data_IF_937051467632
#
_entry.id   IF_937051467632
#
_cell.length_a   1.000
_cell.length_b   1.000
_cell.length_c   1.000
_cell.angle_alpha   90.00
_cell.angle_beta   90.00
_cell.angle_gamma   90.00
#
_symmetry.space_group_name_H-M   'P 1'
#
loop_
_entity.id
_entity.type
_entity.pdbx_description
1 polymer ?
2 non-polymer ?
3 water ?
#
# COMPACT_ATOMS: atom_id res chain seq x y z
N UNK A 1 12.24 14.87 -2.10
CA UNK A 1 11.25 15.70 -2.81
C UNK A 1 9.82 15.33 -2.40
N UNK A 2 8.85 16.01 -2.99
CA UNK A 2 7.44 15.74 -2.68
C UNK A 2 6.81 14.97 -3.83
N UNK A 3 6.19 13.84 -3.50
CA UNK A 3 5.54 13.01 -4.51
C UNK A 3 4.04 13.05 -4.31
N UNK A 4 3.32 13.56 -5.30
CA UNK A 4 1.87 13.64 -5.21
C UNK A 4 1.29 12.26 -5.47
N UNK A 5 0.02 12.09 -5.14
CA UNK A 5 -0.63 10.80 -5.32
C UNK A 5 -1.72 10.78 -6.38
N UNK A 6 -1.69 11.75 -7.30
CA UNK A 6 -2.68 11.78 -8.38
C UNK A 6 -2.47 10.54 -9.25
N UNK A 7 -1.22 10.10 -9.32
CA UNK A 7 -0.86 8.89 -10.08
C UNK A 7 -0.13 7.95 -9.13
N UNK A 8 0.06 6.71 -9.58
CA UNK A 8 0.77 5.72 -8.78
C UNK A 8 2.19 6.25 -8.57
N UNK A 9 2.69 6.20 -7.33
CA UNK A 9 4.04 6.67 -7.01
C UNK A 9 5.09 5.63 -7.38
N UNK A 10 5.47 5.62 -8.66
CA UNK A 10 6.45 4.68 -9.18
C UNK A 10 7.84 5.28 -9.19
N UNK A 11 8.83 4.47 -8.82
CA UNK A 11 10.21 4.94 -8.81
C UNK A 11 11.10 3.86 -9.38
N UNK A 12 12.33 4.24 -9.73
CA UNK A 12 13.28 3.27 -10.26
C UNK A 12 14.27 2.96 -9.16
N UNK A 13 14.50 1.68 -8.91
CA UNK A 13 15.44 1.28 -7.88
C UNK A 13 16.55 0.47 -8.52
N UNK A 14 17.68 0.38 -7.82
CA UNK A 14 18.82 -0.40 -8.29
C UNK A 14 19.02 -1.50 -7.26
N UNK A 15 18.95 -2.75 -7.70
CA UNK A 15 19.12 -3.88 -6.80
C UNK A 15 19.77 -5.04 -7.54
N UNK A 16 20.75 -5.67 -6.91
CA UNK A 16 21.44 -6.79 -7.53
C UNK A 16 22.00 -6.46 -8.90
N UNK A 17 22.45 -5.23 -9.08
CA UNK A 17 23.01 -4.82 -10.35
C UNK A 17 21.96 -4.59 -11.43
N UNK A 18 20.69 -4.72 -11.05
CA UNK A 18 19.59 -4.53 -11.99
C UNK A 18 18.76 -3.28 -11.67
N UNK A 19 18.09 -2.75 -12.68
CA UNK A 19 17.23 -1.58 -12.49
C UNK A 19 15.81 -2.08 -12.66
N UNK A 20 14.95 -1.74 -11.71
CA UNK A 20 13.56 -2.16 -11.75
C UNK A 20 12.65 -1.04 -11.30
N UNK A 21 11.42 -1.06 -11.79
CA UNK A 21 10.43 -0.06 -11.42
C UNK A 21 9.62 -0.64 -10.26
N UNK A 22 9.37 0.17 -9.24
CA UNK A 22 8.61 -0.30 -8.09
C UNK A 22 7.67 0.76 -7.58
N UNK A 23 6.63 0.31 -6.89
CA UNK A 23 5.62 1.20 -6.34
C UNK A 23 5.93 1.52 -4.88
N UNK A 24 5.92 2.80 -4.50
CA UNK A 24 6.17 3.18 -3.11
C UNK A 24 4.87 2.84 -2.40
N UNK A 25 4.91 1.84 -1.53
CA UNK A 25 3.71 1.36 -0.86
C UNK A 25 3.72 1.44 0.67
N UNK A 26 3.05 2.45 1.22
CA UNK A 26 3.01 2.63 2.67
C UNK A 26 2.20 1.53 3.36
N UNK A 27 1.44 0.77 2.57
CA UNK A 27 0.65 -0.31 3.13
C UNK A 27 1.41 -1.61 3.29
N UNK A 28 2.55 -1.74 2.62
CA UNK A 28 3.37 -2.96 2.68
C UNK A 28 4.39 -2.96 3.82
N UNK A 29 4.41 -4.02 4.63
CA UNK A 29 5.38 -4.10 5.73
C UNK A 29 6.79 -4.21 5.17
N UNK A 30 6.96 -5.01 4.12
CA UNK A 30 8.27 -5.19 3.49
C UNK A 30 8.20 -5.06 1.97
N UNK A 31 9.36 -4.92 1.35
CA UNK A 31 9.47 -4.80 -0.10
C UNK A 31 9.24 -6.19 -0.71
N UNK A 32 8.49 -6.25 -1.81
CA UNK A 32 8.23 -7.52 -2.50
C UNK A 32 8.46 -7.32 -3.99
N UNK A 33 9.35 -8.13 -4.56
CA UNK A 33 9.70 -8.03 -5.97
C UNK A 33 9.43 -9.32 -6.74
N UNK A 34 9.18 -9.19 -8.04
CA UNK A 34 8.93 -10.34 -8.91
C UNK A 34 10.18 -11.21 -8.93
N UNK A 35 10.04 -12.45 -9.39
CA UNK A 35 11.17 -13.37 -9.43
C UNK A 35 12.47 -12.78 -9.95
N UNK A 36 13.52 -12.96 -9.15
CA UNK A 36 14.85 -12.48 -9.47
C UNK A 36 15.85 -13.21 -8.59
N UNK A 37 17.12 -13.10 -8.95
CA UNK A 37 18.16 -13.75 -8.19
C UNK A 37 18.79 -12.79 -7.18
N UNK A 38 19.08 -13.29 -5.99
CA UNK A 38 19.72 -12.49 -4.96
C UNK A 38 20.69 -13.42 -4.22
N UNK A 39 21.84 -12.89 -3.79
CA UNK A 39 22.85 -13.67 -3.08
C UNK A 39 22.55 -13.80 -1.59
N UNK A 40 23.18 -14.77 -0.93
CA UNK A 40 22.97 -14.95 0.49
C UNK A 40 21.91 -15.98 0.84
N UNK A 41 21.61 -16.09 2.13
CA UNK A 41 20.62 -17.04 2.60
C UNK A 41 19.21 -16.47 2.57
N UNK A 42 18.23 -17.37 2.54
CA UNK A 42 16.82 -16.97 2.52
C UNK A 42 15.95 -18.02 3.20
N UNK A 43 14.74 -17.62 3.57
CA UNK A 43 13.81 -18.53 4.22
C UNK A 43 12.43 -18.30 3.61
N UNK A 44 11.66 -19.38 3.39
CA UNK A 44 10.32 -19.29 2.82
C UNK A 44 9.34 -18.63 3.77
N UNK A 45 8.38 -17.92 3.20
CA UNK A 45 7.39 -17.20 3.98
C UNK A 45 6.12 -17.02 3.16
N UNK A 46 4.99 -16.88 3.84
CA UNK A 46 3.71 -16.67 3.17
C UNK A 46 3.21 -15.28 3.53
N UNK A 47 2.76 -14.52 2.53
CA UNK A 47 2.23 -13.19 2.80
C UNK A 47 0.85 -13.09 2.19
N UNK A 48 -0.07 -12.50 2.94
CA UNK A 48 -1.44 -12.40 2.46
C UNK A 48 -1.98 -11.01 2.25
N UNK A 49 -2.41 -10.75 1.03
CA UNK A 49 -2.98 -9.46 0.72
C UNK A 49 -4.36 -9.72 0.16
N UNK A 50 -4.83 -8.78 -0.65
CA UNK A 50 -6.13 -8.91 -1.27
C UNK A 50 -6.00 -10.05 -2.27
N UNK A 51 -6.95 -10.96 -2.25
CA UNK A 51 -6.90 -12.08 -3.18
C UNK A 51 -6.36 -13.36 -2.57
N UNK A 52 -5.71 -13.26 -1.42
CA UNK A 52 -5.16 -14.45 -0.79
C UNK A 52 -3.67 -14.37 -0.51
N UNK A 53 -3.05 -15.52 -0.25
CA UNK A 53 -1.62 -15.60 0.06
C UNK A 53 -0.74 -16.09 -1.09
N UNK A 54 0.53 -15.70 -1.08
CA UNK A 54 1.49 -16.18 -2.07
C UNK A 54 2.74 -16.55 -1.29
N UNK A 55 3.52 -17.48 -1.82
CA UNK A 55 4.75 -17.91 -1.15
C UNK A 55 5.92 -17.12 -1.73
N UNK A 56 6.77 -16.60 -0.85
CA UNK A 56 7.94 -15.82 -1.26
C UNK A 56 9.19 -16.26 -0.50
N UNK A 57 10.35 -15.81 -0.98
CA UNK A 57 11.63 -16.11 -0.34
C UNK A 57 12.10 -14.83 0.32
N UNK A 58 12.43 -14.90 1.61
CA UNK A 58 12.88 -13.73 2.34
C UNK A 58 14.40 -13.61 2.38
N UNK A 59 14.92 -12.52 1.83
CA UNK A 59 16.36 -12.26 1.84
C UNK A 59 16.59 -11.05 2.74
N UNK A 60 17.56 -11.15 3.65
CA UNK A 60 17.84 -10.02 4.54
C UNK A 60 19.18 -9.37 4.22
N UNK A 61 19.34 -8.13 4.67
CA UNK A 61 20.57 -7.37 4.46
C UNK A 61 20.91 -7.24 2.98
N UNK A 62 19.93 -6.83 2.18
CA UNK A 62 20.14 -6.65 0.75
C UNK A 62 20.30 -5.16 0.44
N UNK A 63 21.41 -4.77 -0.20
CA UNK A 63 21.68 -3.38 -0.56
C UNK A 63 20.73 -2.93 -1.67
N UNK A 64 20.16 -1.74 -1.53
CA UNK A 64 19.23 -1.25 -2.53
C UNK A 64 19.34 0.27 -2.64
N UNK A 65 19.22 0.80 -3.85
CA UNK A 65 19.29 2.24 -4.05
C UNK A 65 17.98 2.78 -4.61
N UNK A 66 17.39 3.75 -3.91
CA UNK A 66 16.12 4.35 -4.32
C UNK A 66 16.22 5.87 -4.29
N UNK A 67 15.88 6.52 -5.40
CA UNK A 67 15.93 7.97 -5.48
C UNK A 67 17.29 8.52 -5.05
N UNK A 68 18.35 7.83 -5.44
CA UNK A 68 19.69 8.26 -5.08
C UNK A 68 20.07 7.95 -3.65
N UNK A 69 19.18 7.29 -2.91
CA UNK A 69 19.45 6.94 -1.52
C UNK A 69 19.87 5.48 -1.40
N UNK A 70 21.09 5.25 -0.92
CA UNK A 70 21.60 3.89 -0.74
C UNK A 70 21.17 3.35 0.62
N UNK A 71 20.32 2.33 0.61
CA UNK A 71 19.83 1.74 1.85
C UNK A 71 19.94 0.22 1.85
N UNK A 72 19.71 -0.38 3.01
CA UNK A 72 19.78 -1.83 3.13
C UNK A 72 18.56 -2.34 3.88
N UNK A 73 18.07 -3.51 3.49
CA UNK A 73 16.89 -4.06 4.15
C UNK A 73 16.49 -5.44 3.67
N UNK A 74 15.26 -5.83 4.01
CA UNK A 74 14.73 -7.12 3.64
C UNK A 74 13.97 -7.06 2.33
N UNK A 75 14.15 -8.09 1.51
CA UNK A 75 13.47 -8.16 0.22
C UNK A 75 12.79 -9.51 0.09
N UNK A 76 11.50 -9.48 -0.22
CA UNK A 76 10.73 -10.70 -0.41
C UNK A 76 10.61 -10.90 -1.92
N UNK A 77 10.95 -12.09 -2.38
CA UNK A 77 10.90 -12.41 -3.81
C UNK A 77 9.89 -13.51 -4.09
N UNK A 78 9.01 -13.27 -5.06
CA UNK A 78 8.01 -14.26 -5.38
C UNK A 78 7.06 -13.82 -6.48
N UNK A 79 5.99 -14.58 -6.73
CA UNK A 79 5.03 -14.24 -7.78
C UNK A 79 4.09 -13.08 -7.51
N UNK A 80 4.64 -11.92 -7.15
CA UNK A 80 3.79 -10.76 -6.93
C UNK A 80 3.47 -10.17 -8.29
N UNK A 81 2.24 -9.69 -8.47
CA UNK A 81 1.82 -9.09 -9.75
C UNK A 81 2.50 -7.75 -10.01
N UNK A 82 3.02 -7.12 -8.96
CA UNK A 82 3.72 -5.85 -9.13
C UNK A 82 4.79 -5.62 -8.06
N UNK A 83 5.87 -4.95 -8.45
CA UNK A 83 6.96 -4.67 -7.52
C UNK A 83 6.54 -3.57 -6.57
N UNK A 84 6.76 -3.83 -5.28
CA UNK A 84 6.39 -2.88 -4.25
C UNK A 84 7.51 -2.61 -3.25
N UNK A 85 7.70 -1.33 -2.91
CA UNK A 85 8.69 -0.95 -1.92
C UNK A 85 7.92 -0.73 -0.62
N UNK A 86 8.26 -1.50 0.40
CA UNK A 86 7.56 -1.40 1.67
C UNK A 86 8.18 -0.52 2.74
N UNK A 87 7.49 -0.40 3.87
CA UNK A 87 7.95 0.44 4.97
C UNK A 87 9.36 0.11 5.47
N UNK A 88 9.74 -1.16 5.44
CA UNK A 88 11.06 -1.53 5.93
C UNK A 88 12.19 -0.77 5.22
N UNK A 89 11.95 -0.36 3.97
CA UNK A 89 12.96 0.39 3.23
C UNK A 89 12.62 1.88 3.17
N UNK A 90 11.33 2.20 3.14
CA UNK A 90 10.89 3.59 3.08
C UNK A 90 11.42 4.39 4.26
N UNK A 91 11.46 3.76 5.43
CA UNK A 91 11.96 4.44 6.63
C UNK A 91 13.42 4.84 6.49
N UNK A 92 14.21 3.96 5.89
CA UNK A 92 15.64 4.20 5.71
C UNK A 92 15.98 5.42 4.86
N UNK A 93 15.06 5.80 3.97
CA UNK A 93 15.29 6.96 3.12
C UNK A 93 14.59 8.20 3.67
N UNK A 94 14.00 8.06 4.85
CA UNK A 94 13.31 9.18 5.49
C UNK A 94 11.99 9.54 4.85
N UNK A 95 11.30 8.55 4.31
CA UNK A 95 10.01 8.80 3.66
C UNK A 95 8.87 8.90 4.67
N UNK A 96 8.05 9.94 4.54
CA UNK A 96 6.91 10.12 5.43
C UNK A 96 5.66 10.55 4.65
N UNK A 97 4.50 10.37 5.26
CA UNK A 97 3.23 10.78 4.67
C UNK A 97 2.89 12.12 5.30
N UNK A 98 2.41 13.07 4.51
CA UNK A 98 2.05 14.38 5.04
C UNK A 98 0.76 14.92 4.45
N UNK A 99 -0.06 15.53 5.30
CA UNK A 99 -1.32 16.12 4.88
C UNK A 99 -1.86 17.05 5.97
N UNK B 1 -0.74 16.46 9.33
CA UNK B 1 0.41 16.07 10.16
C UNK B 1 1.42 15.26 9.36
N UNK B 2 2.50 14.85 10.01
CA UNK B 2 3.54 14.06 9.37
C UNK B 2 3.57 12.68 10.02
N UNK B 3 3.45 11.64 9.20
CA UNK B 3 3.45 10.28 9.72
C UNK B 3 4.66 9.50 9.22
N UNK B 4 5.46 8.99 10.16
CA UNK B 4 6.63 8.20 9.81
C UNK B 4 6.14 6.78 9.54
N UNK B 5 7.00 5.94 8.98
CA UNK B 5 6.59 4.58 8.63
C UNK B 5 7.22 3.44 9.45
N UNK B 6 7.78 3.76 10.61
CA UNK B 6 8.39 2.73 11.44
C UNK B 6 7.32 1.73 11.91
N UNK B 7 6.08 2.20 11.97
CA UNK B 7 4.93 1.37 12.36
C UNK B 7 3.90 1.50 11.24
N UNK B 8 2.91 0.60 11.20
CA UNK B 8 1.89 0.70 10.15
C UNK B 8 1.12 2.02 10.30
N UNK B 9 0.93 2.75 9.19
CA UNK B 9 0.20 4.03 9.21
C UNK B 9 -1.31 3.85 9.38
N UNK B 10 -1.69 3.41 10.58
CA UNK B 10 -3.09 3.19 10.93
C UNK B 10 -3.69 4.46 11.50
N UNK B 11 -4.89 4.81 11.05
CA UNK B 11 -5.56 6.01 11.53
C UNK B 11 -7.03 5.70 11.76
N UNK B 12 -7.74 6.62 12.38
CA UNK B 12 -9.15 6.41 12.63
C UNK B 12 -9.96 7.09 11.54
N UNK B 13 -10.97 6.41 11.03
CA UNK B 13 -11.81 7.01 10.00
C UNK B 13 -13.22 6.99 10.54
N UNK B 14 -14.11 7.75 9.92
CA UNK B 14 -15.50 7.75 10.36
C UNK B 14 -16.38 7.61 9.13
N UNK B 15 -17.20 6.57 9.12
CA UNK B 15 -18.09 6.34 7.99
C UNK B 15 -19.41 5.80 8.54
N UNK B 16 -20.52 6.33 8.03
CA UNK B 16 -21.82 5.91 8.50
C UNK B 16 -21.99 6.17 9.99
N UNK B 17 -21.32 7.20 10.49
CA UNK B 17 -21.41 7.54 11.91
C UNK B 17 -20.60 6.65 12.83
N UNK B 18 -19.85 5.71 12.27
CA UNK B 18 -19.05 4.79 13.07
C UNK B 18 -17.54 4.98 12.89
N UNK B 19 -16.79 4.82 13.97
CA UNK B 19 -15.34 4.96 13.92
C UNK B 19 -14.71 3.61 13.62
N UNK B 20 -13.72 3.60 12.73
CA UNK B 20 -13.03 2.38 12.35
C UNK B 20 -11.54 2.67 12.18
N UNK B 21 -10.72 1.63 12.24
CA UNK B 21 -9.28 1.75 12.05
C UNK B 21 -8.98 1.43 10.59
N UNK B 22 -8.13 2.23 9.94
CA UNK B 22 -7.79 1.99 8.54
C UNK B 22 -6.33 2.30 8.25
N UNK B 23 -5.80 1.67 7.21
CA UNK B 23 -4.41 1.86 6.82
C UNK B 23 -4.26 2.78 5.61
N UNK B 24 -3.40 3.78 5.72
CA UNK B 24 -3.16 4.71 4.60
C UNK B 24 -2.22 3.96 3.67
N UNK B 25 -2.72 3.59 2.50
CA UNK B 25 -1.93 2.80 1.57
C UNK B 25 -1.69 3.45 0.21
N UNK B 26 -0.51 4.02 0.01
CA UNK B 26 -0.18 4.66 -1.25
C UNK B 26 -0.07 3.68 -2.42
N UNK B 27 -0.02 2.39 -2.12
CA UNK B 27 0.08 1.40 -3.18
C UNK B 27 -1.28 0.96 -3.71
N UNK B 28 -2.35 1.46 -3.10
CA UNK B 28 -3.70 1.12 -3.52
C UNK B 28 -4.36 2.23 -4.33
N UNK B 29 -4.90 1.88 -5.50
CA UNK B 29 -5.58 2.89 -6.33
C UNK B 29 -6.90 3.25 -5.66
N UNK B 30 -7.54 2.24 -5.08
CA UNK B 30 -8.84 2.39 -4.44
C UNK B 30 -8.89 2.13 -2.94
N UNK B 31 -10.04 2.45 -2.36
CA UNK B 31 -10.27 2.27 -0.94
C UNK B 31 -11.18 1.06 -0.76
N UNK B 32 -10.74 0.10 0.04
CA UNK B 32 -11.54 -1.10 0.27
C UNK B 32 -11.73 -1.31 1.76
N UNK B 33 -12.98 -1.47 2.16
CA UNK B 33 -13.32 -1.66 3.57
C UNK B 33 -13.93 -3.04 3.80
N UNK B 34 -13.79 -3.51 5.03
CA UNK B 34 -14.33 -4.79 5.46
C UNK B 34 -15.85 -4.70 5.41
N UNK B 35 -16.51 -5.85 5.35
CA UNK B 35 -17.97 -5.90 5.29
C UNK B 35 -18.65 -4.91 6.24
N UNK B 36 -19.61 -4.17 5.70
CA UNK B 36 -20.37 -3.19 6.46
C UNK B 36 -21.59 -2.81 5.64
N UNK B 37 -22.45 -1.97 6.21
CA UNK B 37 -23.64 -1.55 5.50
C UNK B 37 -23.52 -0.11 5.01
N UNK B 38 -23.89 0.11 3.76
CA UNK B 38 -23.86 1.44 3.17
C UNK B 38 -25.18 1.66 2.43
N UNK B 39 -25.62 2.92 2.34
CA UNK B 39 -26.87 3.27 1.66
C UNK B 39 -26.78 3.33 0.14
N UNK B 40 -27.94 3.30 -0.51
CA UNK B 40 -27.99 3.38 -1.96
C UNK B 40 -27.68 2.10 -2.70
N UNK B 41 -27.48 2.22 -4.01
CA UNK B 41 -27.18 1.07 -4.83
C UNK B 41 -25.68 0.96 -5.03
N UNK B 42 -25.24 -0.26 -5.31
CA UNK B 42 -23.84 -0.51 -5.56
C UNK B 42 -23.66 -1.12 -6.93
N UNK B 43 -22.44 -1.00 -7.46
CA UNK B 43 -22.08 -1.54 -8.76
C UNK B 43 -21.00 -2.58 -8.51
N UNK B 44 -20.83 -3.53 -9.44
CA UNK B 44 -19.81 -4.57 -9.26
C UNK B 44 -18.43 -4.09 -9.70
N UNK B 45 -17.40 -4.64 -9.07
CA UNK B 45 -16.04 -4.33 -9.44
C UNK B 45 -15.14 -5.48 -9.04
N UNK B 46 -14.14 -5.73 -9.87
CA UNK B 46 -13.15 -6.77 -9.64
C UNK B 46 -11.82 -6.05 -9.47
N UNK B 47 -11.15 -6.29 -8.35
CA UNK B 47 -9.86 -5.65 -8.10
C UNK B 47 -8.79 -6.71 -7.89
N UNK B 48 -7.56 -6.39 -8.27
CA UNK B 48 -6.47 -7.33 -8.11
C UNK B 48 -5.52 -6.95 -7.00
N UNK B 49 -5.15 -7.93 -6.18
CA UNK B 49 -4.23 -7.70 -5.08
C UNK B 49 -3.02 -8.60 -5.24
N UNK B 50 -2.17 -8.65 -4.22
CA UNK B 50 -0.97 -9.48 -4.29
C UNK B 50 -1.29 -10.96 -4.41
N UNK B 51 -2.41 -11.39 -3.82
CA UNK B 51 -2.79 -12.79 -3.88
C UNK B 51 -3.75 -13.20 -4.98
N UNK B 52 -4.29 -12.23 -5.71
CA UNK B 52 -5.22 -12.55 -6.78
C UNK B 52 -6.35 -11.54 -6.89
N UNK B 53 -7.49 -11.96 -7.43
CA UNK B 53 -8.62 -11.04 -7.59
C UNK B 53 -9.82 -11.34 -6.70
N UNK B 54 -10.51 -10.29 -6.26
CA UNK B 54 -11.69 -10.47 -5.43
C UNK B 54 -12.82 -9.62 -5.99
N UNK B 55 -14.05 -10.02 -5.69
CA UNK B 55 -15.22 -9.29 -6.15
C UNK B 55 -15.61 -8.36 -5.00
N UNK B 56 -15.91 -7.10 -5.31
CA UNK B 56 -16.31 -6.14 -4.29
C UNK B 56 -17.56 -5.37 -4.69
N UNK B 57 -18.18 -4.70 -3.72
CA UNK B 57 -19.37 -3.90 -3.97
C UNK B 57 -18.90 -2.44 -4.01
N UNK B 58 -19.18 -1.74 -5.11
CA UNK B 58 -18.75 -0.34 -5.23
C UNK B 58 -19.85 0.67 -4.92
N UNK B 59 -19.61 1.51 -3.92
CA UNK B 59 -20.56 2.55 -3.55
C UNK B 59 -19.89 3.89 -3.87
N UNK B 60 -20.62 4.79 -4.51
CA UNK B 60 -20.06 6.09 -4.88
C UNK B 60 -20.61 7.25 -4.05
N UNK B 61 -19.87 8.36 -4.07
CA UNK B 61 -20.26 9.57 -3.35
C UNK B 61 -20.60 9.37 -1.88
N UNK B 62 -19.78 8.57 -1.20
CA UNK B 62 -19.99 8.29 0.21
C UNK B 62 -19.13 9.17 1.10
N UNK B 63 -19.75 9.81 2.10
CA UNK B 63 -19.00 10.68 3.01
C UNK B 63 -18.13 9.85 3.94
N UNK B 64 -16.89 10.29 4.12
CA UNK B 64 -15.96 9.59 4.98
C UNK B 64 -14.92 10.56 5.53
N UNK B 65 -14.68 10.46 6.83
CA UNK B 65 -13.72 11.32 7.50
C UNK B 65 -12.46 10.49 7.75
N UNK B 66 -11.31 11.05 7.39
CA UNK B 66 -10.03 10.37 7.56
C UNK B 66 -9.12 11.26 8.40
N UNK B 67 -8.79 10.81 9.61
CA UNK B 67 -7.95 11.60 10.50
C UNK B 67 -8.57 12.98 10.71
N UNK B 68 -9.90 13.03 10.69
CA UNK B 68 -10.60 14.29 10.88
C UNK B 68 -10.86 15.06 9.60
N UNK B 69 -10.17 14.69 8.52
CA UNK B 69 -10.34 15.36 7.24
C UNK B 69 -11.54 14.82 6.49
N UNK B 70 -12.42 15.72 6.05
CA UNK B 70 -13.62 15.31 5.33
C UNK B 70 -13.36 14.96 3.87
N UNK B 71 -14.00 13.89 3.41
CA UNK B 71 -13.89 13.44 2.03
C UNK B 71 -15.23 12.86 1.62
N UNK B 72 -15.44 12.73 0.32
CA UNK B 72 -16.68 12.15 -0.21
C UNK B 72 -16.26 11.44 -1.48
N UNK B 73 -16.33 10.12 -1.49
CA UNK B 73 -15.91 9.42 -2.69
C UNK B 73 -16.35 7.98 -2.78
N UNK B 74 -15.68 7.25 -3.65
CA UNK B 74 -15.98 5.85 -3.88
C UNK B 74 -15.35 4.94 -2.84
N UNK B 75 -16.18 4.06 -2.28
CA UNK B 75 -15.72 3.10 -1.29
C UNK B 75 -16.08 1.71 -1.80
N UNK B 76 -15.14 0.77 -1.69
CA UNK B 76 -15.38 -0.60 -2.12
C UNK B 76 -15.49 -1.48 -0.87
N UNK B 77 -16.49 -2.36 -0.86
CA UNK B 77 -16.70 -3.24 0.28
C UNK B 77 -16.48 -4.70 -0.13
N UNK B 78 -15.55 -5.37 0.53
CA UNK B 78 -15.26 -6.75 0.19
C UNK B 78 -14.35 -7.46 1.17
N UNK B 79 -14.01 -8.73 0.89
CA UNK B 79 -13.13 -9.51 1.77
C UNK B 79 -11.68 -9.06 1.83
N UNK B 80 -11.39 -8.12 2.72
CA UNK B 80 -10.03 -7.62 2.88
C UNK B 80 -9.57 -7.84 4.32
N UNK B 81 -8.28 -8.17 4.50
CA UNK B 81 -7.78 -8.39 5.86
C UNK B 81 -7.75 -7.13 6.71
N UNK B 82 -7.84 -5.97 6.06
CA UNK B 82 -7.84 -4.72 6.79
C UNK B 82 -8.46 -3.62 5.94
N UNK B 83 -8.97 -2.58 6.59
CA UNK B 83 -9.56 -1.46 5.88
C UNK B 83 -8.39 -0.70 5.28
N UNK B 84 -8.45 -0.41 3.99
CA UNK B 84 -7.36 0.33 3.38
C UNK B 84 -7.87 1.58 2.69
N UNK B 85 -7.19 2.70 2.95
CA UNK B 85 -7.54 3.96 2.32
C UNK B 85 -6.58 4.12 1.14
N UNK B 86 -7.15 4.19 -0.06
CA UNK B 86 -6.34 4.32 -1.26
C UNK B 86 -6.19 5.73 -1.79
N UNK B 87 -5.44 5.84 -2.88
CA UNK B 87 -5.18 7.14 -3.50
C UNK B 87 -6.40 7.97 -3.85
N UNK B 88 -7.52 7.32 -4.18
CA UNK B 88 -8.71 8.10 -4.53
C UNK B 88 -9.07 9.03 -3.37
N UNK B 89 -8.91 8.56 -2.14
CA UNK B 89 -9.23 9.39 -0.98
C UNK B 89 -8.01 10.12 -0.40
N UNK B 90 -6.81 9.57 -0.58
CA UNK B 90 -5.63 10.25 -0.05
C UNK B 90 -5.46 11.59 -0.77
N UNK B 91 -5.82 11.62 -2.05
CA UNK B 91 -5.72 12.86 -2.81
C UNK B 91 -6.71 13.90 -2.30
N UNK B 92 -7.88 13.45 -1.87
CA UNK B 92 -8.88 14.38 -1.36
C UNK B 92 -8.46 15.06 -0.05
N UNK B 93 -7.64 14.39 0.76
CA UNK B 93 -7.20 14.99 2.01
C UNK B 93 -5.85 15.70 1.87
N UNK B 94 -5.34 15.74 0.64
CA UNK B 94 -4.07 16.41 0.37
C UNK B 94 -2.83 15.70 0.85
N UNK B 95 -2.88 14.38 0.93
CA UNK B 95 -1.75 13.59 1.39
C UNK B 95 -0.70 13.40 0.30
N UNK B 96 0.56 13.48 0.68
CA UNK B 96 1.66 13.30 -0.26
C UNK B 96 2.79 12.55 0.44
N UNK B 97 3.73 12.05 -0.35
CA UNK B 97 4.90 11.34 0.16
C UNK B 97 6.05 12.34 0.10
N UNK B 98 6.86 12.36 1.15
CA UNK B 98 7.98 13.29 1.22
C UNK B 98 9.23 12.64 1.79
N UNK B 99 10.39 13.05 1.27
CA UNK B 99 11.67 12.53 1.74
C UNK B 99 12.81 13.37 1.17
X LIG C 1 -0.62 -6.16 0.48
X LIG C 1 -0.99 -7.09 -0.23
X LIG C 1 -1.06 -4.68 0.20
X LIG C 1 -0.05 -3.93 1.14
X LIG C 1 0.36 -4.96 2.15
X LIG C 1 0.17 -6.26 1.57
X LIG C 1 0.77 -7.50 2.13
X LIG C 1 2.29 -7.53 2.34
X LIG C 1 2.61 -8.33 3.48
X LIG C 1 1.38 -8.88 4.12
X LIG C 1 0.24 -8.01 3.53
X LIG C 1 0.03 -6.98 4.50
X LIG C 1 3.99 -8.52 3.91
X LIG C 1 5.05 -7.88 3.14
X LIG C 1 4.72 -7.05 1.98
X LIG C 1 3.34 -6.88 1.56
X LIG C 1 1.18 -3.53 0.57
X LIG C 1 -0.99 -2.91 -1.77
X LIG C 1 -0.45 -2.60 -3.14
X LIG C 1 -0.84 -4.39 -1.32
X LIG C 1 -2.63 -4.43 0.58
X LIG C 1 -3.07 -4.61 2.06
X LIG C 1 -3.08 -3.47 2.98
X LIG C 1 -3.48 -3.65 4.35
X LIG C 1 -3.87 -4.96 4.82
X LIG C 1 -3.87 -6.08 3.92
X LIG C 1 -3.47 -5.92 2.54
X LIG C 1 -2.59 -5.72 -10.31
X LIG C 1 -2.02 -5.11 -9.08
X LIG C 1 -1.63 -3.71 -9.07
X LIG C 1 -1.06 -3.09 -7.89
X LIG C 1 -0.86 -3.87 -6.68
X LIG C 1 -1.25 -5.28 -6.65
X LIG C 1 -1.82 -5.90 -7.85
X LIG C 1 -0.26 -3.16 -5.47
X LIG C 1 -1.08 -3.32 -4.25
X LIG C 1 -2.37 -2.79 -4.47
X LIG C 1 -3.51 -3.45 -4.23
X LIG C 1 -4.75 -2.61 -4.57
X LIG C 1 -4.86 -2.78 -6.01
X LIG C 1 -4.59 -1.80 -6.95
X LIG C 1 -4.80 -2.32 -8.18
X LIG C 1 -4.60 -1.53 -9.36
X LIG C 1 -4.22 -0.64 -6.66
X LIG C 1 -6.16 -2.99 -3.91
X LIG C 1 -6.06 -2.81 -2.37
X LIG C 1 -7.26 -1.99 -4.39
X LIG C 1 -6.67 -4.42 -4.25
X LIG C 1 -3.54 -4.61 -3.79
X LIG C 1 -1.74 -6.43 -11.26
X LIG C 1 -2.29 -7.03 -12.46
X LIG C 1 -3.72 -6.92 -12.74
X LIG C 1 -4.59 -6.21 -11.80
X LIG C 1 -4.03 -5.62 -10.60
#
# INVERSE_FOLDING_TARGET
>A
PQITLWQRPLVTIKIGGQLKEALLDTGADDTVLEEMSLPGRWKPKMIGGIGGFIKVRQYDQIPIEICGHKAIGTVLVGPTPTNVIGRNLLTQIGCTLNF
>B
PQITLWQRPLVTIKIGGQLKEALLDTGADDTVLEEMSLPGRWKPKMIGGIGGFIKVRQYDQIPIEICGHKAIGTVLVGPTPTNVIGRNLLTQIGCTLNF
>C hetero
1 QG8 C1 O2 C3 C4 C5 N6 C7 C8 C9 C10 C11 O12 C13 C14 C15 C16 O17 C18 C19 C20 C21 C22 C23 C24 C25 C26 C27 C28 C29 C30 C31 C32 C33 C34 C35 N36 N37 C38 C39 N40 C41 O42 C43 O44 C45 C46 C47 C48 O49 C50 C51 C52 C53 C54
#
